data_IF_490871241930
#
_entry.id   IF_490871241930
#
_cell.length_a   1.000
_cell.length_b   1.000
_cell.length_c   1.000
_cell.angle_alpha   90.00
_cell.angle_beta   90.00
_cell.angle_gamma   90.00
#
_symmetry.space_group_name_H-M   'P 1'
#
loop_
_entity.id
_entity.type
_entity.pdbx_description
1 polymer ?
#
# COMPACT_ATOMS: atom_id res chain seq x y z
N UNK A 1 6.54 -0.68 -18.65
CA UNK A 1 5.35 -0.84 -18.15
C UNK A 1 4.81 -2.25 -18.92
N UNK A 2 4.05 -3.25 -17.98
CA UNK A 2 3.22 -4.49 -18.38
C UNK A 2 2.16 -4.16 -18.22
N UNK A 3 1.49 -4.85 -18.85
CA UNK A 3 -0.18 -4.66 -18.44
C UNK A 3 -1.05 -5.77 -17.29
N UNK A 4 -0.05 -6.94 -17.26
CA UNK A 4 -0.35 -7.88 -16.02
C UNK A 4 1.21 -7.70 -15.45
N UNK A 5 1.23 -7.68 -14.22
CA UNK A 5 1.98 -8.35 -13.45
C UNK A 5 2.12 -9.46 -12.92
N UNK A 6 2.75 -10.98 -12.73
CA UNK A 6 2.80 -11.68 -11.73
C UNK A 6 3.67 -11.31 -10.33
N UNK A 7 2.84 -11.41 -9.36
CA UNK A 7 3.21 -11.49 -7.85
C UNK A 7 3.47 -12.66 -7.22
N UNK A 8 4.75 -12.64 -6.68
CA UNK A 8 4.80 -13.77 -5.49
C UNK A 8 4.86 -13.37 -4.19
N UNK A 9 4.65 -14.18 -2.89
CA UNK A 9 5.02 -13.41 -1.75
C UNK A 9 6.26 -13.69 -1.38
N UNK A 10 6.22 -12.31 -0.35
CA UNK A 10 7.57 -12.42 -0.07
C UNK A 10 8.30 -13.61 0.27
N UNK A 11 9.79 -13.79 0.16
CA UNK A 11 10.43 -15.08 0.71
C UNK A 11 10.51 -16.22 -0.47
N UNK A 12 9.73 -15.99 -1.33
CA UNK A 12 9.46 -17.01 -2.47
C UNK A 12 10.07 -16.66 -3.81
N UNK A 13 10.91 -18.50 -4.05
CA UNK A 13 10.86 -17.63 -5.28
C UNK A 13 10.61 -17.32 -6.37
N UNK A 14 10.73 -16.42 -7.04
CA UNK A 14 10.14 -15.78 -8.73
C UNK A 14 9.91 -17.00 -9.74
N UNK A 15 10.86 -18.14 -9.87
CA UNK A 15 10.49 -19.20 -11.09
C UNK A 15 9.56 -20.07 -10.14
N UNK A 16 9.86 -20.80 -9.13
CA UNK A 16 9.26 -21.84 -8.32
C UNK A 16 7.93 -21.97 -7.39
N UNK A 17 7.64 -20.26 -7.31
CA UNK A 17 6.62 -20.11 -6.64
C UNK A 17 5.11 -20.72 -7.41
N UNK A 18 4.68 -21.52 -6.36
CA UNK A 18 3.11 -22.35 -6.65
C UNK A 18 1.77 -21.12 -6.58
N UNK A 19 2.38 -20.53 -5.51
CA UNK A 19 1.38 -19.10 -4.70
C UNK A 19 1.08 -18.10 -5.38
N UNK A 20 1.61 -18.16 -6.99
CA UNK A 20 1.89 -16.45 -7.46
C UNK A 20 -0.10 -16.08 -8.30
N UNK A 21 0.24 -14.76 -7.84
CA UNK A 21 -1.16 -13.89 -8.26
C UNK A 21 -0.94 -12.94 -9.63
N UNK A 22 -2.18 -12.98 -10.50
CA UNK A 22 -1.29 -12.06 -11.41
C UNK A 22 -2.62 -10.68 -11.31
N UNK A 23 -1.81 -9.64 -11.35
CA UNK A 23 -2.77 -8.02 -11.19
C UNK A 23 -2.62 -7.47 -12.42
N UNK A 24 -3.69 -7.19 -12.91
CA UNK A 24 -3.99 -5.75 -13.90
C UNK A 24 -2.57 -4.83 -13.09
N UNK A 25 -1.73 -4.58 -13.88
CA UNK A 25 -0.99 -3.27 -13.13
C UNK A 25 -1.02 -1.64 -13.77
N UNK A 26 -2.04 -1.89 -14.94
CA UNK A 26 -2.22 -0.49 -15.42
C UNK A 26 -3.78 0.06 -14.79
N UNK A 27 -3.52 1.17 -14.29
CA UNK A 27 -4.51 1.95 -13.62
C UNK A 27 -5.58 2.40 -14.36
N UNK A 28 -5.54 2.62 -15.49
CA UNK A 28 -6.72 2.58 -16.54
C UNK A 28 -7.32 1.35 -17.04
N UNK A 29 -6.52 -0.05 -17.39
CA UNK A 29 -7.25 -0.96 -16.91
C UNK A 29 -7.91 -1.52 -16.09
N UNK A 30 -7.45 -1.66 -15.00
CA UNK A 30 -8.24 -1.85 -13.64
C UNK A 30 -9.46 -1.19 -13.56
N UNK A 31 -9.27 0.28 -13.54
CA UNK A 31 -10.59 1.01 -13.89
C UNK A 31 -11.55 0.67 -15.31
N UNK A 32 -10.78 0.47 -16.05
CA UNK A 32 -12.04 -0.36 -17.36
C UNK A 32 -12.84 -1.28 -17.61
N UNK A 33 -11.95 -2.69 -16.79
CA UNK A 33 -12.34 -3.60 -16.55
C UNK A 33 -13.25 -4.23 -15.36
N UNK A 34 -12.98 -3.24 -14.54
CA UNK A 34 -14.36 -2.86 -13.01
C UNK A 34 -15.11 -2.45 -13.21
N UNK A 35 -15.32 -0.97 -13.77
CA UNK A 35 -16.61 -0.53 -13.84
C UNK A 35 -17.21 0.05 -15.07
N UNK A 36 -15.80 -0.10 -16.13
CA UNK A 36 -16.84 0.34 -17.56
C UNK A 36 -17.56 -0.76 -18.41
N UNK A 37 -16.96 -1.44 -18.86
CA UNK A 37 -16.77 -3.27 -18.90
C UNK A 37 -17.99 -3.95 -18.65
N UNK A 38 -18.00 -4.11 -17.47
CA UNK A 38 -19.79 -4.53 -17.12
C UNK A 38 -20.72 -3.88 -17.41
N UNK A 39 -20.74 -2.28 -17.05
CA UNK A 39 -21.47 -1.59 -16.91
C UNK A 39 -22.04 -0.50 -18.13
N UNK A 40 -21.51 -0.76 -19.18
CA UNK A 40 -21.22 -0.10 -20.35
C UNK A 40 -22.76 0.41 -21.03
N UNK A 41 -23.86 -0.82 -20.66
CA UNK A 41 -25.09 -0.13 -21.07
C UNK A 41 -25.69 1.30 -20.49
N UNK A 42 -25.54 0.65 -19.02
CA UNK A 42 -25.40 1.34 -17.86
C UNK A 42 -25.04 3.11 -17.98
N UNK A 43 -23.73 3.14 -18.23
CA UNK A 43 -22.98 4.06 -18.22
C UNK A 43 -23.04 5.06 -19.74
N UNK A 44 -23.86 4.36 -20.88
CA UNK A 44 -24.23 5.06 -22.13
C UNK A 44 -25.55 5.11 -22.13
N UNK A 45 -26.67 4.89 -21.38
CA UNK A 45 -27.76 5.46 -21.64
C UNK A 45 -28.25 6.11 -20.28
N UNK A 46 -27.34 5.88 -19.13
CA UNK A 46 -27.35 6.58 -17.60
C UNK A 46 -27.64 7.94 -17.44
N UNK A 47 -28.46 8.85 -16.38
CA UNK A 47 -28.49 9.73 -16.23
C UNK A 47 -26.71 10.28 -15.87
N UNK A 48 -26.21 11.24 -15.51
CA UNK A 48 -24.92 11.69 -14.63
C UNK A 48 -24.92 11.18 -13.15
N UNK A 49 -26.04 11.06 -12.88
CA UNK A 49 -25.90 10.86 -11.09
C UNK A 49 -25.62 9.16 -10.85
N UNK A 50 -26.66 8.51 -12.35
CA UNK A 50 -26.23 6.60 -12.49
C UNK A 50 -25.14 6.37 -12.76
N UNK A 51 -24.69 7.17 -13.43
CA UNK A 51 -23.19 7.33 -13.79
C UNK A 51 -21.81 7.29 -12.64
N UNK A 52 -22.20 8.13 -12.18
CA UNK A 52 -21.58 8.24 -10.61
C UNK A 52 -21.88 7.53 -9.76
N UNK A 53 -22.46 6.73 -9.36
CA UNK A 53 -22.97 5.90 -8.24
C UNK A 53 -22.45 4.24 -9.10
N UNK A 54 -22.00 4.38 -10.19
CA UNK A 54 -21.27 2.98 -10.67
C UNK A 54 -19.70 3.29 -10.10
N UNK A 55 -19.39 4.60 -10.92
CA UNK A 55 -18.07 5.19 -10.16
C UNK A 55 -17.60 4.83 -8.80
N UNK A 56 -18.67 5.51 -7.97
CA UNK A 56 -18.51 5.58 -6.33
C UNK A 56 -18.24 4.07 -5.94
N UNK A 57 -19.19 3.04 -6.48
CA UNK A 57 -18.63 1.83 -6.08
C UNK A 57 -17.58 1.40 -5.75
N UNK A 58 -17.15 1.70 -6.76
CA UNK A 58 -15.42 0.97 -6.54
C UNK A 58 -14.28 2.45 -6.92
N UNK A 59 -14.21 3.54 -7.00
CA UNK A 59 -13.35 4.06 -6.45
C UNK A 59 -12.80 4.05 -5.72
N UNK A 60 -13.22 4.11 -4.41
CA UNK A 60 -12.51 4.18 -3.02
C UNK A 60 -11.29 2.69 -3.21
N UNK A 61 -11.73 1.73 -3.81
CA UNK A 61 -10.73 0.50 -4.05
C UNK A 61 -9.74 0.88 -5.02
N UNK A 62 -10.11 1.10 -5.89
CA UNK A 62 -9.26 1.57 -7.25
C UNK A 62 -8.16 2.45 -6.81
N UNK A 63 -8.90 3.60 -5.95
CA UNK A 63 -7.71 4.72 -5.39
C UNK A 63 -6.69 3.83 -4.41
N UNK A 64 -7.49 2.89 -3.23
CA UNK A 64 -6.54 2.35 -2.58
C UNK A 64 -5.66 1.17 -3.13
N UNK A 65 -6.21 0.82 -4.43
CA UNK A 65 -4.65 -0.33 -4.90
C UNK A 65 -3.81 0.94 -5.72
N UNK A 66 -4.20 1.78 -6.48
CA UNK A 66 -3.34 2.99 -6.86
C UNK A 66 -2.41 3.27 -5.67
N UNK A 67 -2.67 3.86 -4.31
CA UNK A 67 -2.03 4.48 -3.50
C UNK A 67 -0.88 3.41 -2.86
N UNK A 68 -1.10 1.77 -3.13
CA UNK A 68 -0.44 0.82 -2.51
C UNK A 68 0.39 0.46 -3.67
N UNK A 69 0.47 0.92 -4.88
CA UNK A 69 1.39 0.51 -5.39
C UNK A 69 1.83 1.88 -5.37
N UNK A 70 1.99 3.09 -5.47
CA UNK A 70 3.04 4.66 -5.07
C UNK A 70 3.52 4.42 -4.00
N UNK A 71 3.16 3.24 -2.86
CA UNK A 71 4.05 3.07 -1.71
C UNK A 71 5.17 1.98 -1.70
N UNK A 72 4.37 1.05 -2.69
CA UNK A 72 5.42 0.15 -3.10
C UNK A 72 6.80 0.86 -3.72
N UNK A 73 6.51 1.75 -5.38
CA UNK A 73 7.37 2.69 -6.14
C UNK A 73 8.21 3.73 -5.13
N UNK A 74 7.39 4.14 -4.10
CA UNK A 74 8.22 5.52 -3.37
C UNK A 74 8.89 4.94 -2.20
N UNK A 75 9.05 3.75 -1.52
CA UNK A 75 9.51 2.84 -0.84
C UNK A 75 11.41 2.98 -0.60
N UNK A 76 11.16 2.78 -1.70
CA UNK A 76 13.07 3.01 -1.91
C UNK A 76 14.14 4.51 -1.76
N UNK A 77 12.90 5.44 -2.25
CA UNK A 77 13.23 6.51 -2.33
C UNK A 77 12.83 7.47 -1.11
N UNK A 78 12.00 6.46 -0.10
CA UNK A 78 11.66 7.55 1.02
C UNK A 78 12.54 8.47 1.49
N UNK A 79 11.99 9.13 2.50
CA UNK A 79 12.13 10.67 3.12
C UNK A 79 12.05 10.52 4.73
N UNK A 80 12.76 11.30 5.06
CA UNK A 80 12.02 11.27 6.71
C UNK A 80 12.61 10.08 8.07
N UNK A 81 11.72 10.09 8.82
CA UNK A 81 12.26 9.09 9.81
C UNK A 81 12.50 7.45 9.11
N UNK A 82 11.24 7.52 8.43
CA UNK A 82 11.91 5.98 7.37
C UNK A 82 13.06 5.99 6.88
N UNK A 83 13.34 6.67 6.43
CA UNK A 83 14.71 6.38 5.75
C UNK A 83 16.25 5.92 5.97
N UNK A 84 15.93 6.43 7.49
CA UNK A 84 16.88 6.30 8.81
C UNK A 84 17.31 4.53 8.85
N UNK A 85 15.88 4.29 8.66
CA UNK A 85 15.85 2.67 8.60
C UNK A 85 16.28 1.91 7.87
N UNK A 86 16.37 2.77 6.77
CA UNK A 86 16.41 1.82 5.75
C UNK A 86 18.20 2.07 5.14
N UNK A 87 18.66 2.24 3.73
CA UNK A 87 17.87 2.01 2.62
C UNK A 87 16.88 0.87 2.34
N UNK A 88 16.12 0.72 2.08
CA UNK A 88 15.41 -0.31 1.29
C UNK A 88 14.96 -1.05 0.17
N UNK A 89 14.98 -2.41 0.04
CA UNK A 89 14.96 -2.68 -1.51
C UNK A 89 14.00 -2.58 -1.45
N UNK A 90 13.32 -3.06 -3.24
CA UNK A 90 11.38 -2.31 -3.34
C UNK A 90 11.06 -3.59 -2.88
N UNK A 91 9.48 -3.08 -1.97
CA UNK A 91 9.00 -4.14 -1.37
C UNK A 91 7.66 -5.03 -2.56
N UNK A 92 7.73 -6.63 -1.96
CA UNK A 92 6.78 -7.43 -2.27
C UNK A 92 5.24 -6.96 -0.79
N UNK A 93 4.50 -7.96 -0.99
CA UNK A 93 3.63 -8.00 -0.97
C UNK A 93 3.79 -9.56 -0.07
N UNK A 94 3.21 -10.04 1.31
CA UNK A 94 3.30 -11.34 1.35
C UNK A 94 1.65 -11.87 1.57
N UNK A 95 1.63 -13.10 1.58
CA UNK A 95 0.53 -13.95 1.92
C UNK A 95 1.13 -15.57 1.99
N UNK A 96 0.82 -16.27 3.41
CA UNK A 96 0.60 -17.56 3.06
C UNK A 96 -0.52 -18.66 4.08
N UNK A 97 -0.67 -19.15 3.42
CA UNK A 97 -2.08 -20.07 4.40
C UNK A 97 -3.08 -19.21 5.16
N UNK A 98 -2.98 -18.71 6.81
CA UNK A 98 -3.69 -18.33 7.42
C UNK A 98 -2.68 -16.92 8.28
N UNK A 99 -1.95 -17.43 7.68
CA UNK A 99 -0.91 -16.13 7.92
C UNK A 99 -1.57 -14.89 8.01
N UNK A 100 -1.27 -13.57 8.33
CA UNK A 100 -1.49 -12.21 8.20
C UNK A 100 -1.25 -11.43 6.73
N UNK A 101 -1.90 -11.23 6.03
CA UNK A 101 -1.23 -10.64 5.07
C UNK A 101 -0.46 -8.93 4.95
N UNK A 102 0.46 -9.06 4.55
CA UNK A 102 1.12 -7.67 4.27
C UNK A 102 1.00 -7.03 3.15
N UNK A 103 1.04 -5.28 2.86
CA UNK A 103 1.13 -5.11 1.48
C UNK A 103 2.65 -4.65 1.16
N UNK A 104 3.36 -4.23 2.20
CA UNK A 104 4.50 -3.43 2.13
C UNK A 104 5.73 -4.57 2.86
N UNK A 105 6.08 -5.48 2.37
CA UNK A 105 7.65 -6.18 3.05
C UNK A 105 8.78 -6.08 2.06
N UNK A 106 10.36 -5.33 2.29
CA UNK A 106 11.13 -5.22 1.75
C UNK A 106 12.50 -5.29 2.71
N UNK A 107 13.02 -6.01 2.46
CA UNK A 107 14.75 -6.25 2.95
C UNK A 107 14.98 -4.34 2.97
N UNK A 108 16.22 -4.02 4.27
CA UNK A 108 16.86 -3.29 4.45
C UNK A 108 18.34 -3.71 3.49
N UNK A 109 18.72 -3.02 2.87
CA UNK A 109 20.05 -3.12 1.73
C UNK A 109 21.36 -3.68 2.58
N UNK A 110 21.05 -3.02 3.77
CA UNK A 110 22.40 -3.54 4.69
C UNK A 110 21.56 -3.94 6.03
N UNK A 111 22.61 -4.98 6.98
CA UNK A 111 21.82 -5.41 8.10
C UNK A 111 20.87 -6.45 7.77
N UNK A 112 20.29 -6.71 9.19
CA UNK A 112 19.42 -7.79 9.40
C UNK A 112 17.65 -7.29 9.09
N UNK A 113 17.70 -5.94 8.96
CA UNK A 113 16.22 -5.37 9.34
C UNK A 113 15.61 -5.48 7.80
N UNK A 114 14.19 -5.22 8.62
CA UNK A 114 13.10 -5.78 7.39
C UNK A 114 11.66 -4.90 7.79
N UNK A 115 11.91 -4.42 7.01
CA UNK A 115 10.02 -3.29 6.68
C UNK A 115 8.94 -4.55 6.86
N UNK A 116 7.99 -3.80 7.45
CA UNK A 116 6.60 -4.71 7.12
C UNK A 116 5.95 -3.30 7.15
N UNK A 117 4.53 -3.22 5.96
CA UNK A 117 3.97 -1.94 5.83
C UNK A 117 2.50 -2.35 5.61
N UNK A 118 1.47 -1.35 5.75
CA UNK A 118 0.32 -1.63 5.59
C UNK A 118 0.07 -0.24 4.65
N UNK A 119 -0.76 -0.22 4.02
CA UNK A 119 -1.07 0.58 2.01
C UNK A 119 -2.61 1.13 2.83
N UNK A 120 -2.79 2.10 3.89
CA UNK A 120 -4.45 2.81 4.12
C UNK A 120 -4.31 4.41 3.27
N UNK A 121 -5.26 3.97 2.77
CA UNK A 121 -5.84 4.75 2.12
C UNK A 121 -6.87 5.64 2.68
N UNK A 122 -6.84 7.15 2.74
CA UNK A 122 -7.90 7.84 3.04
C UNK A 122 -8.17 8.62 1.77
N UNK A 123 -9.35 9.48 1.60
CA UNK A 123 -9.43 10.35 0.61
C UNK A 123 -9.42 11.83 1.61
N UNK A 124 -9.34 11.98 2.81
CA UNK A 124 -8.80 12.74 3.32
C UNK A 124 -8.34 12.73 4.34
N UNK A 125 -7.23 13.81 4.81
CA UNK A 125 -6.14 13.94 6.08
C UNK A 125 -6.95 13.32 7.28
N UNK A 126 -5.57 12.23 7.34
CA UNK A 126 -6.02 11.25 8.47
C UNK A 126 -5.77 11.89 9.57
N UNK A 127 -6.99 11.85 10.52
CA UNK A 127 -6.69 12.58 11.90
C UNK A 127 -6.06 11.53 12.92
N UNK A 128 -4.97 12.33 14.06
CA UNK A 128 -4.57 11.79 14.97
C UNK A 128 -4.76 10.56 15.47
N UNK A 129 -6.31 10.61 16.15
CA UNK A 129 -6.70 9.35 16.85
C UNK A 129 -7.00 8.43 15.41
N UNK A 130 -7.36 8.37 14.47
CA UNK A 130 -7.21 7.93 13.43
C UNK A 130 -6.11 6.62 13.11
N UNK A 131 -5.41 7.77 12.72
CA UNK A 131 -4.16 7.18 12.62
C UNK A 131 -3.09 6.01 14.13
N UNK A 132 -3.31 6.81 15.21
CA UNK A 132 -3.45 5.67 16.46
C UNK A 132 -4.19 4.66 16.76
N UNK A 133 -5.16 4.49 16.00
CA UNK A 133 -6.11 3.13 16.22
C UNK A 133 -5.39 2.28 15.31
N UNK A 134 -4.95 2.50 13.79
CA UNK A 134 -4.26 2.17 12.46
C UNK A 134 -3.13 1.59 13.11
N UNK A 135 -2.47 2.25 13.58
CA UNK A 135 -1.01 2.40 14.19
C UNK A 135 -0.83 1.05 14.94
N UNK A 136 -1.35 1.14 16.05
CA UNK A 136 -2.06 0.22 17.15
C UNK A 136 -2.57 -1.32 16.83
N UNK A 137 -3.68 -1.06 15.79
CA UNK A 137 -4.05 -2.26 15.07
C UNK A 137 -2.52 -2.67 13.98
N UNK A 138 -2.03 -2.46 13.50
CA UNK A 138 -0.70 -2.43 12.79
C UNK A 138 0.34 -3.00 13.46
N UNK A 139 0.67 -2.44 14.92
CA UNK A 139 2.07 -2.93 15.97
C UNK A 139 1.70 -4.49 15.78
N UNK A 140 0.22 -4.76 16.81
CA UNK A 140 -0.33 -5.76 16.93
C UNK A 140 -0.27 -7.03 16.42
N UNK A 141 -0.73 -6.76 15.07
CA UNK A 141 -0.36 -7.69 13.99
C UNK A 141 0.62 -8.68 14.12
N UNK A 142 0.76 -10.40 13.83
CA UNK A 142 1.26 -10.90 14.41
C UNK A 142 2.41 -10.85 12.61
N UNK A 143 3.70 -11.19 12.96
CA UNK A 143 4.05 -11.32 11.72
C UNK A 143 4.48 -12.28 11.07
N UNK A 144 5.04 -12.52 9.57
CA UNK A 144 4.95 -13.43 9.13
C UNK A 144 6.36 -14.60 9.75
N UNK A 145 6.05 -15.69 9.71
CA UNK A 145 7.08 -16.46 10.56
C UNK A 145 8.75 -16.53 9.35
N UNK A 146 8.66 -15.96 8.26
CA UNK A 146 9.97 -16.18 7.38
C UNK A 146 10.32 -14.42 8.03
N UNK A 147 9.86 -13.69 8.57
CA UNK A 147 10.52 -12.70 9.44
C UNK A 147 10.72 -12.51 10.52
N UNK A 148 10.10 -13.65 11.58
CA UNK A 148 10.17 -13.67 13.05
C UNK A 148 11.13 -13.31 14.09
N UNK A 149 12.43 -14.19 13.27
CA UNK A 149 13.89 -13.56 14.46
C UNK A 149 14.03 -12.38 13.56
N UNK A 150 13.77 -11.68 12.75
CA UNK A 150 14.58 -10.12 12.19
C UNK A 150 14.36 -9.19 13.01
N UNK A 151 14.69 -7.76 12.64
CA UNK A 151 14.62 -6.70 13.32
C UNK A 151 13.66 -5.86 12.35
N UNK A 152 12.60 -6.10 12.75
CA UNK A 152 11.34 -5.16 12.29
C UNK A 152 11.36 -4.42 12.12
N UNK A 153 11.14 -3.20 11.23
CA UNK A 153 10.24 -2.13 11.04
C UNK A 153 8.86 -1.82 10.75
N UNK A 154 8.36 -1.25 11.38
CA UNK A 154 6.48 -0.88 11.10
C UNK A 154 6.45 0.23 10.56
N UNK A 155 5.91 0.21 9.42
CA UNK A 155 4.79 1.50 8.74
C UNK A 155 3.97 1.55 8.31
N UNK A 156 2.93 2.63 8.87
CA UNK A 156 1.76 2.38 8.39
C UNK A 156 1.98 4.10 7.06
N UNK A 157 1.52 3.54 5.78
CA UNK A 157 1.50 4.56 4.60
C UNK A 157 0.18 5.21 4.79
N UNK A 158 -0.26 6.68 4.74
CA UNK A 158 -0.97 7.22 4.49
C UNK A 158 -1.27 8.74 3.76
N UNK A 159 -2.11 8.52 2.49
CA UNK A 159 -1.94 9.96 1.66
C UNK A 159 -1.39 11.19 2.64
N UNK A 160 -2.12 11.32 3.36
CA UNK A 160 -2.19 12.91 4.39
C UNK A 160 -2.31 12.74 5.79
N UNK A 161 -1.91 13.81 6.78
CA UNK A 161 -2.35 13.59 8.04
C UNK A 161 -2.76 15.01 8.48
N UNK A 162 -3.34 15.21 9.46
CA UNK A 162 -3.71 16.33 9.55
C UNK A 162 -2.08 17.03 10.34
N UNK A 163 -2.58 18.70 10.31
CA UNK A 163 -0.70 19.14 10.84
C UNK A 163 -0.19 18.97 12.49
N UNK A 164 -0.87 18.09 13.23
CA UNK A 164 -0.26 17.96 14.43
C UNK A 164 -0.05 16.14 14.55
N UNK A 165 0.44 15.58 13.80
CA UNK A 165 -0.05 14.09 13.36
C UNK A 165 2.22 13.65 14.09
N UNK A 166 2.08 13.08 15.46
CA UNK A 166 3.30 12.29 15.51
C UNK A 166 4.38 11.64 14.36
N UNK A 167 5.51 11.69 14.03
CA UNK A 167 5.80 10.78 12.70
C UNK A 167 6.51 9.25 13.06
N UNK A 168 5.61 8.68 14.70
CA UNK A 168 5.79 8.15 14.67
C UNK A 168 4.66 7.60 16.30
N UNK A 169 3.69 5.95 15.68
CA UNK A 169 2.81 5.92 17.09
C UNK A 169 2.88 4.62 17.10
N UNK A 170 3.12 4.04 18.76
CA UNK A 170 2.67 2.44 18.74
C UNK A 170 4.09 2.24 18.16
N UNK A 171 5.32 2.76 18.01
CA UNK A 171 6.50 1.99 17.46
C UNK A 171 5.98 2.01 15.85
N UNK A 172 4.96 2.41 15.23
CA UNK A 172 4.63 2.11 13.70
C UNK A 172 5.19 3.96 13.50
N UNK A 173 5.67 3.37 12.50
CA UNK A 173 6.60 4.70 11.29
C UNK A 173 5.04 5.40 10.36
N UNK A 174 4.81 6.66 10.84
CA UNK A 174 3.72 6.97 10.05
C UNK A 174 4.85 7.46 8.81
N UNK A 175 3.96 7.23 7.39
CA UNK A 175 4.87 8.07 6.02
C UNK A 175 3.64 8.05 5.64
N UNK A 176 3.98 9.49 4.49
CA UNK A 176 3.37 10.54 4.14
C UNK A 176 3.32 10.13 2.50
N UNK A 177 2.29 10.77 1.63
CA UNK A 177 2.50 10.95 0.28
C UNK A 177 3.77 11.86 0.08
N UNK A 178 4.10 12.95 0.84
CA UNK A 178 5.18 13.76 0.90
C UNK A 178 6.30 13.13 1.11
N UNK A 179 6.48 11.99 1.51
CA UNK A 179 7.68 11.24 2.39
C UNK A 179 7.83 10.32 1.53
N UNK A 180 6.87 9.97 0.51
CA UNK A 180 7.35 8.83 -0.45
C UNK A 180 7.82 9.94 -1.65
N UNK A 181 6.90 10.87 -2.01
CA UNK A 181 7.74 11.44 -3.54
C UNK A 181 8.78 12.79 -3.43
N UNK A 182 9.20 12.90 -2.08
CA UNK A 182 10.15 13.90 -2.06
C UNK A 182 9.83 15.49 -2.42
N UNK A 183 8.76 15.91 -2.40
CA UNK A 183 7.85 17.01 -2.44
C UNK A 183 7.20 17.80 -1.65
N UNK A 184 7.77 18.54 -1.27
CA UNK A 184 6.55 19.79 -0.48
C UNK A 184 4.94 20.02 -0.96
N UNK A 185 4.38 20.28 -0.17
CA UNK A 185 2.92 20.05 -1.01
C UNK A 185 3.11 21.46 -1.40
N UNK A 186 2.56 21.47 -2.95
CA UNK A 186 2.09 22.46 -3.95
C UNK A 186 1.47 23.37 -3.16
N UNK A 187 1.83 24.78 -2.86
CA UNK A 187 0.84 25.42 -1.99
C UNK A 187 -0.04 26.19 -2.96
#
# INVERSE_FOLDING_TARGET
MTLVRREVPYGESARGSKRSLYRIDDPFMRLWFRVVAPNRAALTAGTPASRRAVLDEHWHLLLGQAWEDLCARGVPAVRGELARRGPWRPPSRYWHGAEPEWDLVADAIEGKRVLVGESWFSARPATAAALAREAERLAARPLPAVIRDREVVRALFVPAVTARTPKSIASVHIVTLADLLGRAPIR
#
